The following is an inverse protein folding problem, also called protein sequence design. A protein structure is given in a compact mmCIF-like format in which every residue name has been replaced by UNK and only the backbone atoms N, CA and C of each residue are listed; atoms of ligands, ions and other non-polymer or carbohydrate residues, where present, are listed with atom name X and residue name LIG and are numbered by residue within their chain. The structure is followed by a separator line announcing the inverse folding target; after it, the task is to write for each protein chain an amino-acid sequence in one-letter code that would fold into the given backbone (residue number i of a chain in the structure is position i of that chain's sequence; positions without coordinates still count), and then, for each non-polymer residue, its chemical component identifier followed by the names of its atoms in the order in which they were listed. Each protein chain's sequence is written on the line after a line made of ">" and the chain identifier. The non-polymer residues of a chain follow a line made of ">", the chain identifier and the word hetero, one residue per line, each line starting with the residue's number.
data_IF_635006212673
#
_entry.id   IF_635006212673
#
_cell.length_a   1.000
_cell.length_b   1.000
_cell.length_c   1.000
_cell.angle_alpha   90.00
_cell.angle_beta   90.00
_cell.angle_gamma   90.00
#
_symmetry.space_group_name_H-M   'P 1'
#
loop_
_entity.id
_entity.type
_entity.pdbx_description
1 polymer ?
#
# COMPACT_ATOMS: atom_id res chain seq x y z
N UNK A 1 -2.42 41.50 1.34
CA UNK A 1 -2.25 40.21 1.37
C UNK A 1 -3.40 39.27 1.27
N UNK A 2 -4.64 38.87 0.84
CA UNK A 2 -6.16 38.35 0.88
C UNK A 2 -5.65 37.25 1.61
N UNK A 3 -5.92 37.29 2.62
CA UNK A 3 -5.82 35.75 3.96
C UNK A 3 -7.24 35.44 3.25
N UNK A 4 -7.63 34.73 2.16
CA UNK A 4 -8.74 33.52 2.09
C UNK A 4 -8.89 32.95 3.70
N UNK A 5 -10.42 32.66 3.88
CA UNK A 5 -10.96 32.08 5.03
C UNK A 5 -11.28 31.04 4.19
N UNK A 6 -10.76 29.57 4.67
CA UNK A 6 -11.09 28.55 4.52
C UNK A 6 -12.79 28.00 5.42
N UNK A 7 -13.77 27.53 4.64
CA UNK A 7 -15.18 26.47 5.51
C UNK A 7 -14.17 25.51 5.60
N UNK A 8 -15.48 24.68 7.11
CA UNK A 8 -15.30 23.86 7.30
C UNK A 8 -15.11 22.26 6.52
N UNK A 9 -16.21 22.96 5.94
CA UNK A 9 -15.91 21.02 4.58
C UNK A 9 -14.68 21.10 3.84
N UNK A 10 -14.24 22.51 3.71
CA UNK A 10 -12.59 22.32 2.68
C UNK A 10 -11.31 22.10 3.58
N UNK A 11 -11.60 22.21 5.22
CA UNK A 11 -10.92 22.24 5.95
C UNK A 11 -10.88 20.40 6.22
N UNK A 12 -11.98 19.78 6.81
CA UNK A 12 -12.45 18.48 6.51
C UNK A 12 -11.93 17.57 5.48
N UNK A 13 -11.92 17.86 4.36
CA UNK A 13 -11.52 17.52 3.23
C UNK A 13 -10.45 17.60 2.91
N UNK A 14 -9.21 18.24 2.83
CA UNK A 14 -8.05 18.53 3.04
C UNK A 14 -7.38 17.45 4.15
N UNK A 15 -7.81 17.10 5.37
CA UNK A 15 -7.77 15.99 6.28
C UNK A 15 -7.83 14.89 5.82
N UNK A 16 -9.20 14.71 5.22
CA UNK A 16 -9.03 13.28 4.82
C UNK A 16 -8.02 12.72 3.84
N UNK A 17 -7.58 13.14 2.73
CA UNK A 17 -6.53 13.61 1.76
C UNK A 17 -5.18 13.02 2.46
N UNK A 18 -5.10 14.35 3.88
CA UNK A 18 -3.57 14.11 3.99
C UNK A 18 -3.84 12.52 4.80
N UNK A 19 -4.63 12.09 5.44
CA UNK A 19 -5.09 10.73 6.05
C UNK A 19 -4.75 9.56 5.31
N UNK A 20 -5.50 9.65 3.86
CA UNK A 20 -5.40 8.62 2.99
C UNK A 20 -3.79 8.54 2.35
N UNK A 21 -3.08 9.96 2.32
CA UNK A 21 -1.80 9.86 2.22
C UNK A 21 -0.85 9.31 2.74
N UNK A 22 -0.72 9.09 4.30
CA UNK A 22 -0.16 8.91 5.22
C UNK A 22 -0.42 7.04 4.72
N UNK A 23 -1.93 6.74 5.18
CA UNK A 23 -2.05 5.27 4.84
C UNK A 23 -1.33 5.00 4.05
N UNK A 24 -1.15 5.32 2.70
CA UNK A 24 -0.73 4.73 1.59
C UNK A 24 0.15 4.49 1.66
N UNK A 25 1.35 5.15 2.15
CA UNK A 25 2.55 5.58 2.24
C UNK A 25 2.71 4.20 3.60
N UNK A 26 2.67 4.54 4.60
CA UNK A 26 2.66 3.25 5.50
C UNK A 26 2.41 1.73 5.25
N UNK A 27 0.80 1.49 4.60
CA UNK A 27 0.88 0.27 4.05
C UNK A 27 1.54 0.11 2.59
N UNK A 28 2.06 1.40 2.23
CA UNK A 28 3.20 0.53 0.92
C UNK A 28 4.51 0.00 1.69
N UNK A 29 4.96 1.12 2.79
CA UNK A 29 5.92 0.05 3.11
C UNK A 29 5.70 -0.95 4.17
N UNK A 30 5.24 -0.94 4.82
CA UNK A 30 4.50 -2.45 5.37
C UNK A 30 4.83 -3.81 4.37
N UNK A 31 3.86 -3.74 3.19
CA UNK A 31 3.96 -4.27 2.36
C UNK A 31 5.41 -4.88 1.66
N UNK A 32 5.91 -3.91 1.52
CA UNK A 32 7.56 -3.97 1.06
C UNK A 32 8.80 -4.82 2.35
N UNK A 33 8.38 -4.20 3.05
CA UNK A 33 8.85 -5.10 4.20
C UNK A 33 8.85 -6.54 4.68
N UNK A 34 7.10 -6.92 4.34
CA UNK A 34 6.45 -8.35 4.75
C UNK A 34 6.90 -9.01 3.58
N UNK A 35 6.87 -8.73 2.76
CA UNK A 35 7.40 -9.33 1.28
C UNK A 35 9.23 -9.58 1.25
N UNK A 36 9.54 -8.56 2.17
CA UNK A 36 11.52 -8.76 2.42
C UNK A 36 12.08 -7.92 1.26
N UNK A 37 11.40 -6.84 0.69
CA UNK A 37 11.79 -6.17 -0.43
C UNK A 37 12.71 -6.70 -1.45
N UNK A 38 11.71 -7.75 -2.47
CA UNK A 38 12.14 -8.81 -3.41
C UNK A 38 10.65 -8.37 -4.04
N UNK A 39 10.56 -8.49 -5.65
CA UNK A 39 9.45 -8.24 -6.17
C UNK A 39 9.04 -9.90 -6.19
N UNK A 40 7.56 -9.80 -5.76
CA UNK A 40 7.09 -11.10 -5.88
C UNK A 40 6.82 -12.42 -7.31
N UNK A 41 7.04 -11.04 -8.36
CA UNK A 41 7.11 -11.92 -10.20
C UNK A 41 8.29 -11.96 -10.47
N UNK A 42 9.23 -11.66 -10.23
CA UNK A 42 10.38 -11.75 -10.98
C UNK A 42 11.69 -11.99 -9.78
N UNK A 43 11.10 -11.14 -9.01
CA UNK A 43 12.34 -11.93 -7.54
C UNK A 43 13.58 -10.62 -7.62
N UNK A 44 13.49 -9.61 -8.43
CA UNK A 44 14.05 -8.18 -8.55
C UNK A 44 14.31 -7.76 -7.11
N UNK A 45 15.53 -7.25 -6.51
CA UNK A 45 15.99 -6.53 -5.19
C UNK A 45 16.12 -5.28 -5.26
N UNK A 46 16.28 -4.77 -6.51
CA UNK A 46 16.73 -3.20 -6.94
C UNK A 46 15.24 -2.49 -6.11
N UNK A 47 16.19 -2.36 -4.62
CA UNK A 47 15.36 -1.12 -3.97
C UNK A 47 14.71 0.04 -4.38
N UNK A 48 14.99 0.46 -5.21
CA UNK A 48 14.91 1.75 -5.61
C UNK A 48 13.80 1.87 -6.88
N UNK A 49 13.52 0.69 -7.92
CA UNK A 49 12.23 0.52 -8.57
C UNK A 49 10.88 -0.58 -7.92
N UNK A 50 11.03 -1.31 -6.48
CA UNK A 50 10.68 -1.67 -5.51
C UNK A 50 9.28 -0.68 -4.71
N UNK A 51 7.93 -1.37 -5.08
CA UNK A 51 6.81 -0.52 -4.92
C UNK A 51 5.88 -1.55 -4.46
N UNK A 52 4.87 -0.90 -3.81
CA UNK A 52 3.70 -1.94 -3.70
C UNK A 52 2.92 -1.71 -5.11
N UNK A 53 2.38 -3.08 -5.42
CA UNK A 53 1.97 -3.59 -7.02
C UNK A 53 0.62 -3.82 -6.02
N UNK A 54 -0.60 -3.49 -7.01
CA UNK A 54 -1.94 -3.80 -6.29
C UNK A 54 -2.92 -5.55 -7.56
N UNK A 55 -2.70 -6.74 -7.17
CA UNK A 55 -3.47 -7.29 -8.00
C UNK A 55 -5.14 -6.76 -8.66
N UNK A 56 -5.68 -5.92 -7.50
CA UNK A 56 -6.73 -5.07 -8.31
C UNK A 56 -7.17 -3.69 -7.75
N UNK A 57 -6.99 -3.07 -9.13
CA UNK A 57 -6.82 -1.07 -8.99
C UNK A 57 -7.45 -0.42 -7.31
N UNK A 58 -6.52 0.20 -7.26
CA UNK A 58 -6.21 0.83 -5.51
C UNK A 58 -7.47 2.41 -5.81
N UNK A 59 -8.04 2.12 -7.07
CA UNK A 59 -9.29 3.03 -7.43
C UNK A 59 -10.34 2.30 -6.22
N UNK A 60 -10.45 0.87 -5.83
CA UNK A 60 -10.99 0.54 -4.91
C UNK A 60 -10.74 0.86 -3.73
N UNK A 61 -11.22 1.27 -2.83
CA UNK A 61 -11.33 1.57 -2.29
C UNK A 61 -11.77 -0.05 -0.60
N UNK A 62 -12.43 -0.42 -1.38
CA UNK A 62 -13.05 -1.62 -0.51
C UNK A 62 -11.79 -2.74 -0.07
N UNK A 63 -10.91 -2.59 -1.03
CA UNK A 63 -9.60 -3.63 -1.61
C UNK A 63 -8.39 -2.65 -1.35
N UNK A 64 -8.66 -1.32 -1.32
CA UNK A 64 -6.99 -0.82 -1.43
C UNK A 64 -5.63 -1.29 -0.21
N UNK A 65 -6.33 -1.38 0.90
CA UNK A 65 -5.56 -1.23 1.98
C UNK A 65 -5.61 -3.16 2.53
N UNK A 66 -6.26 -3.98 1.46
CA UNK A 66 -6.26 -5.01 1.65
C UNK A 66 -4.70 -6.14 1.15
N UNK A 67 -4.50 -6.44 2.43
CA UNK A 67 -2.97 -7.10 2.84
C UNK A 67 -2.85 -8.07 0.96
N UNK A 68 -4.14 -8.89 0.65
CA UNK A 68 -4.50 -10.03 -0.26
C UNK A 68 -4.37 -9.51 -1.70
N UNK A 69 -4.28 -8.19 -1.58
CA UNK A 69 -4.16 -6.99 -2.82
C UNK A 69 -3.41 -6.29 -3.06
N UNK A 70 -2.34 -6.74 -2.56
CA UNK A 70 -1.20 -5.57 -2.70
C UNK A 70 0.23 -6.85 -2.29
N UNK A 71 1.12 -6.45 -2.85
CA UNK A 71 2.60 -7.32 -2.44
C UNK A 71 3.17 -6.62 -3.08
N UNK A 72 4.93 -6.92 -2.86
CA UNK A 72 6.12 -5.83 -3.06
C UNK A 72 6.56 -6.70 -4.78
N UNK A 73 6.33 -5.26 -5.65
CA UNK A 73 6.77 -5.52 -7.21
C UNK A 73 7.77 -4.34 -7.79
N UNK A 74 8.41 -4.68 -8.45
CA UNK A 74 9.53 -3.91 -9.83
C UNK A 74 8.52 -3.15 -10.02
N UNK A 75 9.01 -1.42 -10.68
CA UNK A 75 8.59 -1.20 -11.60
C UNK A 75 7.59 -1.81 -13.15
N UNK A 76 9.12 -2.20 -13.34
CA UNK A 76 8.89 -3.16 -14.72
C UNK A 76 7.24 -3.66 -14.61
N UNK A 77 7.21 -4.93 -13.43
CA UNK A 77 6.04 -5.72 -13.32
C UNK A 77 5.33 -5.25 -12.74
N UNK A 78 4.94 -4.33 -12.07
CA UNK A 78 3.94 -3.67 -11.08
C UNK A 78 3.44 -2.87 -12.70
N UNK A 79 4.25 -2.40 -13.64
CA UNK A 79 3.56 -1.52 -14.92
C UNK A 79 2.85 -2.29 -16.39
N UNK A 80 3.58 -3.66 -16.22
CA UNK A 80 3.32 -4.94 -17.03
C UNK A 80 2.10 -5.15 -16.30
N UNK A 81 1.82 -5.29 -15.49
CA UNK A 81 0.31 -5.85 -14.47
C UNK A 81 -1.07 -4.70 -15.40
N UNK A 82 -0.80 -3.71 -15.31
CA UNK A 82 -1.93 -3.26 -16.67
C UNK A 82 -2.19 -3.96 -17.95
N UNK A 83 -1.36 -4.77 -18.25
CA UNK A 83 -1.81 -5.10 -19.92
C UNK A 83 -1.75 -6.67 -19.36
N UNK A 84 -0.88 -7.15 -18.46
CA UNK A 84 -1.04 -8.76 -18.18
C UNK A 84 -0.65 -9.12 -16.76
N UNK A 85 -2.07 -9.60 -16.23
CA UNK A 85 -2.22 -9.80 -15.00
C UNK A 85 -1.62 -11.38 -14.47
N UNK A 86 -1.54 -12.07 -15.24
CA UNK A 86 -1.26 -13.59 -15.09
C UNK A 86 -0.19 -13.86 -14.56
N UNK A 87 1.25 -12.87 -14.38
CA UNK A 87 2.28 -13.68 -13.26
C UNK A 87 1.71 -13.22 -11.75
N UNK A 88 0.83 -11.77 -11.57
CA UNK A 88 0.54 -11.27 -10.63
C UNK A 88 -0.18 -12.56 -9.69
N UNK A 89 -1.55 -12.90 -10.75
CA UNK A 89 -2.85 -13.38 -10.47
C UNK A 89 -2.14 -15.27 -10.30
N UNK A 90 -1.28 -15.75 -10.92
CA UNK A 90 -0.35 -17.11 -10.48
C UNK A 90 -0.11 -16.86 -9.11
N UNK A 91 0.78 -15.66 -8.93
CA UNK A 91 1.53 -15.37 -7.64
C UNK A 91 0.52 -15.45 -6.29
N UNK A 92 -0.71 -14.73 -6.71
CA UNK A 92 -1.66 -14.51 -5.69
C UNK A 92 -2.34 -16.14 -5.38
N UNK A 93 -2.44 -16.94 -6.43
CA UNK A 93 -2.98 -18.22 -6.82
C UNK A 93 -2.10 -19.62 -6.07
N UNK A 94 -0.65 -19.44 -5.76
CA UNK A 94 -0.10 -20.08 -5.11
C UNK A 94 0.13 -19.62 -3.78
N UNK A 95 -0.66 -18.84 -3.24
CA UNK A 95 -0.30 -18.60 -1.74
C UNK A 95 -2.37 -18.97 -1.27
N UNK A 96 -3.61 -18.54 -2.04
CA UNK A 96 -4.26 -18.47 -1.87
C UNK A 96 -5.36 -19.44 -2.64
N UNK A 97 -6.74 -19.64 -2.19
CA UNK A 97 -7.25 -20.63 -3.48
C UNK A 97 -8.34 -19.64 -4.31
N UNK A 98 -8.49 -20.41 -5.68
CA UNK A 98 -9.47 -19.50 -6.40
C UNK A 98 -10.69 -18.98 -5.71
N UNK A 99 -10.98 -19.29 -5.42
CA UNK A 99 -12.36 -19.05 -4.30
C UNK A 99 -11.93 -17.78 -3.41
N UNK A 100 -11.09 -17.49 -2.84
CA UNK A 100 -10.22 -16.48 -2.50
C UNK A 100 -9.67 -15.16 -3.28
N UNK A 101 -9.31 -15.50 -4.70
CA UNK A 101 -9.66 -14.40 -5.59
C UNK A 101 -11.07 -14.13 -6.03
N UNK A 102 -11.54 -14.76 -6.54
CA UNK A 102 -12.79 -14.67 -6.69
C UNK A 102 -13.75 -13.87 -6.24
N UNK A 103 -13.73 -13.75 -4.65
CA UNK A 103 -14.13 -13.19 -3.38
C UNK A 103 -13.11 -11.98 -3.19
N UNK A 104 -11.78 -11.58 -3.68
CA UNK A 104 -11.42 -10.51 -3.32
C UNK A 104 -11.60 -9.45 -4.63
N UNK A 105 -11.69 -10.71 -5.70
CA UNK A 105 -12.14 -9.45 -7.17
C UNK A 105 -13.95 -9.21 -7.13
N UNK A 106 -14.83 -9.81 -6.00
CA UNK A 106 -16.09 -9.28 -5.72
C UNK A 106 -16.03 -7.69 -5.14
N UNK A 107 -14.96 -8.18 -4.35
CA UNK A 107 -14.90 -6.66 -3.14
C UNK A 107 -14.00 -5.94 -4.16
N UNK A 108 -13.66 -5.94 -4.86
CA UNK A 108 -12.60 -4.59 -5.60
C UNK A 108 -13.80 -3.83 -6.30
N UNK A 109 -15.09 -4.71 -7.03
CA UNK A 109 -16.35 -4.18 -7.23
C UNK A 109 -17.53 -2.82 -6.59
N UNK A 110 -17.13 -3.56 -5.41
CA UNK A 110 -17.97 -2.54 -3.93
C UNK A 110 -17.54 -1.76 -3.71
N UNK A 111 -18.42 -0.76 -3.84
CA UNK A 111 -17.87 0.52 -2.92
C UNK A 111 -17.96 1.00 -1.36
N UNK A 112 -16.88 1.16 -0.84
CA UNK A 112 -16.81 1.26 0.51
C UNK A 112 -16.32 2.90 0.57
N UNK A 113 -17.01 3.87 1.91
CA UNK A 113 -16.94 4.66 2.40
C UNK A 113 -16.38 4.08 3.42
N UNK A 114 -14.56 5.43 3.66
CA UNK A 114 -14.02 5.30 4.96
C UNK A 114 -14.14 6.64 5.44
N UNK A 115 -14.18 6.84 7.00
CA UNK A 115 -14.28 7.87 7.80
C UNK A 115 -12.89 8.36 8.24
N UNK A 116 -12.62 9.29 8.78
CA UNK A 116 -11.24 9.80 9.32
C UNK A 116 -10.63 8.59 10.20
N UNK A 117 -11.70 8.23 11.22
CA UNK A 117 -11.77 7.19 12.28
C UNK A 117 -11.24 6.07 12.00
N UNK A 118 -11.58 5.97 10.61
CA UNK A 118 -11.48 4.19 9.92
C UNK A 118 -9.73 4.58 9.29
N UNK A 119 -9.79 5.21 8.99
CA UNK A 119 -8.11 5.70 8.16
C UNK A 119 -7.19 5.61 9.70
N UNK A 120 -7.21 6.48 10.49
CA UNK A 120 -6.41 6.42 11.49
C UNK A 120 -6.56 5.16 12.17
N UNK A 121 -7.36 4.56 12.27
CA UNK A 121 -7.31 3.35 12.74
C UNK A 121 -6.54 2.04 12.26
N UNK A 122 -6.71 2.18 10.68
CA UNK A 122 -5.50 1.58 9.74
C UNK A 122 -4.02 1.99 9.53
N UNK A 123 -4.21 3.33 10.08
CA UNK A 123 -2.41 3.76 10.08
C UNK A 123 -2.06 3.35 11.48
N UNK A 124 -2.95 3.58 12.57
CA UNK A 124 -2.41 2.96 14.04
C UNK A 124 -1.53 1.13 13.78
N UNK A 125 -2.60 0.56 13.19
CA UNK A 125 -2.80 -0.52 13.13
C UNK A 125 -1.38 -1.15 12.14
N UNK A 126 -0.96 -0.43 11.20
CA UNK A 126 0.20 -0.63 10.07
C UNK A 126 1.49 -0.13 10.84
N UNK A 127 1.31 1.17 11.79
CA UNK A 127 2.13 1.54 12.55
C UNK A 127 2.61 0.32 13.61
N UNK A 128 1.82 0.01 14.58
CA UNK A 128 1.96 -1.76 15.40
C UNK A 128 2.24 -2.97 14.25
N UNK A 129 2.01 -3.17 13.21
CA UNK A 129 2.36 -4.12 13.10
C UNK A 129 3.98 -4.02 12.19
N UNK A 130 4.68 -2.55 12.01
CA UNK A 130 5.67 -2.50 11.71
C UNK A 130 6.88 -2.70 12.88
N UNK A 131 6.03 -1.72 13.87
CA UNK A 131 7.02 -2.02 15.49
C UNK A 131 7.23 -3.56 15.72
N UNK A 132 5.87 -5.06 15.59
CA UNK A 132 6.24 -6.26 15.89
C UNK A 132 7.57 -6.61 14.50
N UNK A 133 7.06 -6.09 13.73
CA UNK A 133 8.78 -6.53 12.95
C UNK A 133 9.87 -6.09 13.24
N UNK A 134 10.55 -5.16 14.22
CA UNK A 134 11.10 -4.28 14.13
C UNK A 134 11.82 -3.47 13.42
N UNK A 135 10.75 -2.77 12.77
CA UNK A 135 11.08 -1.61 11.96
C UNK A 135 10.11 -0.29 12.35
N UNK A 136 11.09 0.80 12.19
CA UNK A 136 11.34 1.99 12.36
C UNK A 136 10.26 2.57 11.61
N UNK A 137 9.18 3.74 11.66
CA UNK A 137 8.37 4.01 10.73
C UNK A 137 8.71 5.66 10.84
N UNK A 138 9.34 5.82 10.70
CA UNK A 138 9.34 7.71 10.39
C UNK A 138 8.75 8.57 9.68
N UNK A 139 7.65 9.26 10.12
CA UNK A 139 6.30 9.40 9.27
C UNK A 139 6.94 11.32 8.63
N UNK A 140 7.99 11.95 9.14
CA UNK A 140 8.80 12.92 8.21
C UNK A 140 9.96 12.57 7.73
N UNK A 141 10.45 12.04 7.32
CA UNK A 141 11.32 11.47 6.53
C UNK A 141 10.01 10.92 4.84
N UNK A 142 10.07 11.54 3.84
CA UNK A 142 9.61 11.11 2.87
C UNK A 142 9.99 9.90 2.32
N UNK A 143 9.71 8.31 3.01
CA UNK A 143 10.01 7.16 2.61
C UNK A 143 11.08 6.71 2.11
N UNK A 144 12.27 7.76 2.57
CA UNK A 144 13.41 7.27 2.58
C UNK A 144 14.12 6.93 3.58
N UNK A 145 14.50 5.61 4.18
CA UNK A 145 15.60 5.33 5.11
C UNK A 145 16.62 4.91 4.45
N UNK A 146 17.95 5.56 4.79
CA UNK A 146 18.80 5.53 4.57
C UNK A 146 19.33 3.96 5.24
N UNK A 147 19.43 3.20 4.09
CA UNK A 147 20.65 1.57 4.43
C UNK A 147 21.63 2.11 5.00
N UNK A 148 21.26 1.69 7.03
CA UNK A 148 22.70 1.52 7.91
C UNK A 148 23.39 0.74 6.75
N UNK A 149 24.87 1.29 7.07
CA UNK A 149 25.93 0.14 6.37
C UNK A 149 26.22 -1.11 7.64
N UNK A 150 25.66 -1.88 7.13
CA UNK A 150 26.76 -2.70 7.72
C UNK A 150 27.78 -3.77 6.80
N UNK A 151 28.96 -2.48 7.12
CA UNK A 151 30.15 -3.07 6.82
C UNK A 151 30.72 -4.04 7.80
N UNK A 152 30.61 -5.18 7.55
CA UNK A 152 31.26 -6.27 8.17
C UNK A 152 31.47 -7.73 7.59
#
# INVERSE_FOLDING_TARGET
>A
MKIQKQTRRSVRAKEKKRLIKELDRIFSFYIRNRDGWKCVTCGSTDKESLQCGHLFSRISYNTRWDERNAYCQCNCCNFRHEHDPGPLTSYFLSLYSSREYQKLYNESHKQRHFYNYDLIKLIDYYKARLKEMGVEYDTDKNGKMESDGAAS
#
